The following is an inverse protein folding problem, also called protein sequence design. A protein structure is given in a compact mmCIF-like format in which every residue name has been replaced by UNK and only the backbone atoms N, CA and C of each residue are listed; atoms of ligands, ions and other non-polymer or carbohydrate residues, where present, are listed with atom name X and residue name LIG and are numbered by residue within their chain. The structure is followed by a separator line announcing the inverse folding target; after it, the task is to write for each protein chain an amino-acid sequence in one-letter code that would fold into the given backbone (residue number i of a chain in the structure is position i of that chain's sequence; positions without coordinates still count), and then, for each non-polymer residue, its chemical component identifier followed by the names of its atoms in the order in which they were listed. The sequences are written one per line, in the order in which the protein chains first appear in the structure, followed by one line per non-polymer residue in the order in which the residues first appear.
data_IF_788902699515
#
_entry.id   IF_788902699515
#
_cell.length_a   1.000
_cell.length_b   1.000
_cell.length_c   1.000
_cell.angle_alpha   90.00
_cell.angle_beta   90.00
_cell.angle_gamma   90.00
#
_symmetry.space_group_name_H-M   'P 1'
#
loop_
_entity.id
_entity.type
_entity.pdbx_description
1 polymer ?
#
# COMPACT_ATOMS: atom_id res chain seq x y z
N UNK A 1 -1.40 20.09 21.41
CA UNK A 1 -0.43 18.74 20.94
C UNK A 1 0.58 19.53 20.20
N UNK A 2 1.26 19.45 18.75
CA UNK A 2 2.55 20.18 18.47
C UNK A 2 2.01 20.91 17.15
N UNK A 3 0.68 20.30 16.60
CA UNK A 3 0.00 20.70 15.27
C UNK A 3 -1.10 21.62 15.92
N UNK A 4 -1.29 21.52 17.21
CA UNK A 4 -2.26 22.63 17.38
C UNK A 4 -2.18 24.11 17.85
N UNK A 5 -1.31 24.62 17.73
CA UNK A 5 -0.87 26.05 17.41
C UNK A 5 -0.28 26.22 15.96
N UNK A 6 0.42 27.03 15.76
CA UNK A 6 0.45 27.52 14.89
C UNK A 6 1.15 26.98 13.60
N UNK A 7 0.91 26.52 12.29
CA UNK A 7 1.91 25.93 11.28
C UNK A 7 3.05 26.21 11.02
N UNK A 8 3.46 27.61 11.17
CA UNK A 8 4.55 27.85 10.64
C UNK A 8 5.88 26.89 10.51
N UNK A 9 6.83 26.89 9.87
CA UNK A 9 7.61 25.92 9.36
C UNK A 9 9.01 26.17 10.39
N UNK A 10 9.41 27.87 10.59
CA UNK A 10 10.30 27.98 11.52
C UNK A 10 9.82 27.90 12.78
N UNK A 11 8.37 27.56 13.27
CA UNK A 11 8.37 26.70 14.81
C UNK A 11 8.13 25.44 15.14
N UNK A 12 7.53 24.64 13.35
CA UNK A 12 7.41 22.99 13.23
C UNK A 12 9.00 22.39 13.41
N UNK A 13 9.92 23.12 12.71
CA UNK A 13 11.22 22.48 12.51
C UNK A 13 12.04 22.31 13.78
N UNK A 14 12.18 23.23 14.65
CA UNK A 14 12.62 23.36 16.06
C UNK A 14 11.43 22.43 17.21
N UNK A 15 10.42 22.39 16.53
CA UNK A 15 9.70 21.29 17.63
C UNK A 15 9.58 20.17 17.27
N UNK A 16 9.60 19.73 16.32
CA UNK A 16 10.49 18.37 15.92
C UNK A 16 11.87 18.12 15.58
N UNK A 17 12.98 18.79 16.03
CA UNK A 17 14.31 18.92 16.17
C UNK A 17 14.30 18.35 17.87
N UNK A 18 13.29 19.19 18.66
CA UNK A 18 13.67 18.53 19.85
C UNK A 18 12.98 17.65 20.09
N UNK A 19 11.47 17.16 19.74
CA UNK A 19 10.55 15.84 20.13
C UNK A 19 11.81 14.55 19.58
N UNK A 20 12.58 14.43 18.49
CA UNK A 20 13.13 13.72 17.50
C UNK A 20 13.93 13.65 18.05
N UNK A 21 14.81 14.66 18.80
CA UNK A 21 16.28 14.54 19.31
C UNK A 21 17.56 14.60 18.40
N UNK A 22 16.85 15.08 17.09
CA UNK A 22 17.63 15.07 15.79
C UNK A 22 17.69 16.43 15.40
N UNK A 23 18.99 17.21 14.87
CA UNK A 23 18.80 18.40 14.45
C UNK A 23 18.24 18.33 12.99
N UNK A 24 17.28 18.97 12.37
CA UNK A 24 16.69 18.54 11.39
C UNK A 24 17.18 19.88 10.58
N UNK A 25 17.96 19.72 9.48
CA UNK A 25 18.39 20.86 8.43
C UNK A 25 18.24 19.82 7.30
N UNK A 26 17.50 21.49 6.29
CA UNK A 26 17.83 20.73 4.62
C UNK A 26 18.71 19.96 4.27
N UNK A 27 18.88 19.53 3.62
CA UNK A 27 19.10 18.76 2.57
C UNK A 27 20.03 17.57 3.00
N UNK A 28 19.96 17.27 4.83
CA UNK A 28 20.02 16.23 5.31
C UNK A 28 19.39 15.69 6.07
N UNK A 29 18.08 15.70 6.26
CA UNK A 29 17.06 15.75 6.81
C UNK A 29 16.13 15.18 6.33
N UNK A 30 15.36 14.20 6.36
CA UNK A 30 13.87 13.75 5.64
C UNK A 30 13.24 13.46 7.43
N UNK A 31 12.20 14.35 6.77
CA UNK A 31 10.65 14.24 8.10
C UNK A 31 9.67 13.53 7.78
N UNK A 32 9.34 12.62 8.30
CA UNK A 32 8.53 11.74 8.13
C UNK A 32 6.75 11.69 9.00
N UNK A 33 6.43 12.21 8.27
CA UNK A 33 5.06 11.93 9.44
C UNK A 33 4.72 10.76 9.07
N UNK A 34 4.26 10.14 9.84
CA UNK A 34 3.61 8.66 10.12
C UNK A 34 1.74 8.50 10.31
N UNK A 35 1.14 8.00 9.67
CA UNK A 35 -0.13 8.02 9.96
C UNK A 35 -0.75 9.39 10.14
N UNK A 36 -0.40 10.44 8.56
CA UNK A 36 -0.69 12.23 9.10
C UNK A 36 -2.02 12.37 9.24
N UNK A 37 -3.34 11.16 8.26
CA UNK A 37 -4.29 11.50 8.81
C UNK A 37 -4.95 11.49 10.28
N UNK A 38 -4.23 10.95 11.06
CA UNK A 38 -4.58 11.32 12.33
C UNK A 38 -4.52 12.86 13.02
N UNK A 39 -3.66 12.78 12.47
CA UNK A 39 -3.66 14.52 12.92
C UNK A 39 -3.30 15.60 11.42
N UNK A 40 -5.12 16.30 11.33
CA UNK A 40 -5.42 16.75 10.21
C UNK A 40 -4.83 18.06 10.00
N UNK A 41 -4.27 18.83 11.14
CA UNK A 41 -3.27 19.88 11.09
C UNK A 41 -1.86 19.16 10.77
N UNK A 42 -1.43 18.39 10.51
CA UNK A 42 -0.14 17.49 10.49
C UNK A 42 -0.28 17.63 8.83
N UNK A 43 -2.21 17.28 8.28
CA UNK A 43 -1.98 16.93 6.52
C UNK A 43 -1.97 18.69 5.78
N UNK A 44 -2.69 19.51 6.72
CA UNK A 44 -2.26 20.98 6.42
C UNK A 44 -1.37 21.73 6.19
N UNK A 45 -0.12 21.23 7.39
CA UNK A 45 1.18 21.93 7.32
C UNK A 45 2.09 21.38 5.99
N UNK A 46 1.87 20.19 5.74
CA UNK A 46 2.52 20.13 3.77
C UNK A 46 2.22 21.14 3.46
N UNK A 47 1.11 21.90 2.71
CA UNK A 47 1.30 23.14 2.09
C UNK A 47 2.64 24.22 2.56
N UNK A 48 2.41 24.33 3.77
CA UNK A 48 3.69 25.43 4.63
C UNK A 48 4.85 25.29 4.32
N UNK A 49 4.86 23.67 4.38
CA UNK A 49 6.25 23.03 3.71
C UNK A 49 6.69 23.56 2.32
N UNK A 50 6.01 23.20 1.20
CA UNK A 50 5.99 23.49 -0.26
C UNK A 50 6.32 24.93 -0.22
N UNK A 51 4.87 25.64 0.53
CA UNK A 51 4.95 27.10 0.21
C UNK A 51 6.46 27.84 1.04
N UNK A 52 6.38 28.14 2.31
CA UNK A 52 7.05 28.36 2.98
C UNK A 52 8.34 27.84 2.98
N UNK A 53 8.91 26.77 2.82
CA UNK A 53 10.30 26.14 3.43
C UNK A 53 10.48 25.16 2.77
N UNK A 54 10.59 25.05 0.85
CA UNK A 54 10.58 23.73 -0.08
C UNK A 54 11.83 23.41 -0.21
N UNK A 55 12.94 23.82 0.85
CA UNK A 55 14.18 23.24 0.62
C UNK A 55 14.40 21.88 2.19
N UNK A 56 13.17 21.61 2.74
CA UNK A 56 13.03 20.24 3.44
C UNK A 56 12.21 19.34 2.96
N UNK A 57 13.16 18.33 2.84
CA UNK A 57 12.48 16.95 2.37
C UNK A 57 11.30 16.82 3.71
N UNK A 58 9.95 16.43 3.01
CA UNK A 58 9.24 15.90 3.65
C UNK A 58 8.18 14.42 3.22
N UNK A 59 8.31 13.75 3.93
CA UNK A 59 7.37 12.35 3.20
C UNK A 59 6.05 12.41 4.41
N UNK A 60 4.87 11.72 3.93
CA UNK A 60 3.89 11.82 4.93
C UNK A 60 3.16 10.35 4.27
N UNK A 61 2.77 9.64 5.40
CA UNK A 61 2.59 8.45 5.07
C UNK A 61 0.74 8.52 5.64
N UNK A 62 -0.06 7.38 5.02
CA UNK A 62 -1.09 7.45 5.51
C UNK A 62 -1.97 5.98 5.14
N UNK A 63 -2.73 5.46 5.48
CA UNK A 63 -3.55 4.17 5.35
C UNK A 63 -4.43 4.89 4.19
N UNK A 64 -4.60 4.34 3.01
CA UNK A 64 -5.59 4.34 2.07
C UNK A 64 -7.19 4.36 2.55
N UNK A 65 -7.02 4.03 3.52
CA UNK A 65 -8.48 3.59 4.65
C UNK A 65 -8.69 5.15 5.14
N UNK A 66 -7.72 5.40 5.63
CA UNK A 66 -7.61 6.96 6.37
C UNK A 66 -7.91 8.17 5.66
N UNK A 67 -7.15 7.97 4.58
CA UNK A 67 -6.91 9.47 3.74
C UNK A 67 -8.22 9.45 3.09
N UNK A 68 -9.19 8.31 2.12
CA UNK A 68 -10.05 8.34 1.55
C UNK A 68 -11.36 9.17 2.24
N UNK A 69 -11.49 9.12 3.66
CA UNK A 69 -12.38 9.21 4.46
C UNK A 69 -12.91 10.84 4.86
N UNK A 70 -11.50 11.07 4.89
CA UNK A 70 -11.46 12.84 5.85
C UNK A 70 -11.71 13.42 5.36
N UNK A 71 -13.60 14.30 5.47
CA UNK A 71 -14.40 15.37 4.82
C UNK A 71 -14.35 16.14 5.62
N UNK A 72 -13.19 16.78 6.28
CA UNK A 72 -12.95 17.74 7.05
C UNK A 72 -12.17 19.22 6.69
N UNK A 73 -11.04 18.72 5.74
CA UNK A 73 -9.96 19.41 5.63
C UNK A 73 -9.88 19.32 4.37
N UNK A 74 -9.08 20.80 3.74
CA UNK A 74 -8.55 21.17 2.39
C UNK A 74 -7.36 20.29 2.38
N UNK A 75 -7.72 18.82 1.18
CA UNK A 75 -6.22 18.48 0.67
C UNK A 75 -5.54 18.98 -0.02
N UNK A 76 -4.08 19.51 0.56
CA UNK A 76 -2.87 20.66 -0.26
C UNK A 76 -3.18 20.22 -1.94
N UNK A 77 -3.95 20.30 -2.66
CA UNK A 77 -3.84 20.08 -4.04
C UNK A 77 -3.06 20.99 -4.88
N UNK A 78 -2.11 20.28 -5.60
CA UNK A 78 -0.72 20.77 -6.08
C UNK A 78 0.18 21.19 -5.51
N UNK A 79 0.28 20.78 -4.17
CA UNK A 79 1.43 20.67 -3.08
C UNK A 79 1.86 19.67 -2.59
N UNK A 80 1.70 18.60 -3.12
CA UNK A 80 2.33 17.29 -2.62
C UNK A 80 2.20 16.11 -3.78
N UNK A 81 3.29 15.50 -4.37
CA UNK A 81 3.55 14.02 -4.74
C UNK A 81 2.50 13.42 -4.22
N UNK A 82 1.84 12.35 -5.02
CA UNK A 82 1.02 11.27 -4.40
C UNK A 82 1.87 9.93 -4.62
N UNK A 83 2.16 9.26 -4.05
CA UNK A 83 2.94 7.74 -4.34
C UNK A 83 1.92 7.02 -3.54
N UNK A 84 1.09 5.55 -4.53
CA UNK A 84 0.32 4.58 -4.16
C UNK A 84 1.75 3.58 -4.48
N UNK A 85 1.50 2.49 -2.79
CA UNK A 85 1.89 1.55 -2.81
C UNK A 85 1.11 0.56 -3.08
N UNK A 86 1.17 -0.53 -3.40
CA UNK A 86 0.51 -1.70 -3.16
C UNK A 86 1.44 -3.25 -3.06
N UNK A 87 0.62 -4.05 -2.99
CA UNK A 87 1.03 -5.32 -2.71
C UNK A 87 2.22 -5.45 -3.60
N UNK A 88 3.22 -6.35 -3.21
CA UNK A 88 4.21 -6.89 -4.45
C UNK A 88 3.91 -7.45 -5.65
N UNK A 89 4.24 -7.01 -6.14
CA UNK A 89 4.23 -7.87 -8.25
C UNK A 89 5.02 -9.34 -7.72
N UNK A 90 4.83 -10.20 -8.79
CA UNK A 90 5.59 -11.42 -8.87
C UNK A 90 6.74 -11.25 -9.04
N UNK A 91 7.34 -9.91 -9.48
CA UNK A 91 8.67 -10.11 -9.65
C UNK A 91 9.37 -9.70 -8.34
N UNK A 92 8.82 -8.25 -7.76
CA UNK A 92 9.51 -8.24 -6.57
C UNK A 92 8.93 -9.18 -5.32
N UNK A 93 8.25 -9.97 -5.68
CA UNK A 93 8.29 -11.42 -4.90
C UNK A 93 9.41 -11.82 -4.59
N UNK A 94 9.74 -12.41 -6.30
CA UNK A 94 11.47 -13.33 -6.63
C UNK A 94 12.26 -12.47 -6.07
N UNK A 95 12.53 -11.03 -5.92
CA UNK A 95 13.64 -10.45 -5.56
C UNK A 95 13.74 -10.68 -3.83
N UNK A 96 12.46 -10.47 -3.35
CA UNK A 96 12.29 -10.73 -1.72
C UNK A 96 12.73 -12.15 -1.34
N UNK A 97 12.53 -13.37 -2.20
CA UNK A 97 12.73 -14.89 -2.13
C UNK A 97 14.40 -14.64 -2.57
N UNK A 98 15.29 -13.96 -3.12
CA UNK A 98 16.49 -13.55 -3.27
C UNK A 98 16.80 -14.68 -4.67
N UNK A 99 16.00 -14.66 -5.45
CA UNK A 99 15.66 -15.37 -6.92
C UNK A 99 15.82 -14.28 -8.21
N UNK A 100 17.12 -13.25 -7.52
CA UNK A 100 17.29 -12.39 -8.64
C UNK A 100 17.45 -13.02 -9.92
N UNK A 101 18.22 -14.04 -10.32
CA UNK A 101 18.39 -14.18 -11.77
C UNK A 101 17.09 -14.59 -12.81
N UNK A 102 16.18 -15.46 -11.37
CA UNK A 102 14.89 -15.37 -12.33
C UNK A 102 14.28 -13.96 -12.41
N UNK A 103 13.98 -13.22 -11.60
CA UNK A 103 13.35 -12.20 -11.40
C UNK A 103 14.12 -11.49 -12.94
N UNK A 104 15.38 -11.19 -13.10
CA UNK A 104 15.66 -10.69 -14.01
C UNK A 104 15.70 -11.18 -15.31
N UNK A 105 15.88 -12.84 -15.34
CA UNK A 105 15.46 -13.04 -16.75
C UNK A 105 13.70 -12.91 -17.22
N UNK A 106 12.59 -12.97 -16.20
CA UNK A 106 11.38 -12.53 -16.73
C UNK A 106 11.29 -11.11 -16.80
N UNK A 107 12.05 -10.14 -16.38
CA UNK A 107 12.15 -8.83 -16.86
C UNK A 107 12.62 -8.47 -18.17
N UNK A 108 13.75 -9.20 -18.42
CA UNK A 108 14.86 -9.04 -19.85
C UNK A 108 12.91 -9.99 -21.30
N UNK A 109 12.19 -10.31 -20.68
CA UNK A 109 11.15 -10.77 -21.80
C UNK A 109 12.06 -11.48 -23.02
N UNK A 110 12.74 -12.12 -22.40
CA UNK A 110 13.66 -13.51 -23.32
C UNK A 110 12.64 -14.72 -23.19
N UNK A 111 11.65 -14.65 -24.08
CA UNK A 111 10.86 -15.88 -24.36
C UNK A 111 11.61 -17.17 -24.72
N UNK A 112 12.51 -17.27 -25.47
CA UNK A 112 13.24 -18.92 -25.25
C UNK A 112 13.66 -19.00 -23.81
N UNK A 113 14.13 -18.24 -23.54
CA UNK A 113 15.08 -18.87 -22.21
C UNK A 113 13.42 -19.03 -21.00
N UNK A 114 12.77 -17.99 -21.32
CA UNK A 114 11.62 -18.13 -20.03
C UNK A 114 10.98 -19.35 -20.27
N UNK A 115 10.62 -20.06 -21.61
CA UNK A 115 10.05 -21.54 -21.92
C UNK A 115 10.92 -22.70 -21.16
N UNK A 116 12.59 -22.43 -21.48
CA UNK A 116 13.87 -23.66 -20.97
C UNK A 116 12.63 -23.61 -19.30
N UNK A 117 13.17 -22.12 -18.59
CA UNK A 117 12.91 -21.94 -17.19
C UNK A 117 11.41 -22.52 -16.81
N UNK A 118 10.38 -22.84 -17.44
CA UNK A 118 8.82 -22.63 -17.46
C UNK A 118 8.29 -23.15 -16.19
N UNK A 119 9.17 -24.21 -15.80
CA UNK A 119 8.59 -25.02 -14.37
C UNK A 119 9.37 -25.03 -13.45
N UNK A 120 10.49 -23.85 -13.44
CA UNK A 120 11.13 -23.54 -12.39
C UNK A 120 10.04 -21.82 -11.90
N UNK A 121 9.55 -21.75 -12.82
CA UNK A 121 9.41 -20.50 -12.87
C UNK A 121 7.64 -20.22 -12.46
N UNK A 122 6.72 -21.37 -13.23
CA UNK A 122 5.54 -21.99 -12.62
C UNK A 122 5.77 -22.33 -11.01
N UNK A 123 6.73 -22.89 -10.41
CA UNK A 123 6.65 -23.52 -9.05
C UNK A 123 6.85 -22.37 -8.08
N UNK A 124 7.58 -20.92 -8.39
CA UNK A 124 7.82 -19.85 -8.10
C UNK A 124 6.16 -19.11 -8.02
N UNK A 125 5.70 -19.43 -8.86
CA UNK A 125 4.32 -18.52 -9.28
C UNK A 125 3.72 -19.20 -8.66
N UNK A 126 3.03 -20.66 -8.08
CA UNK A 126 2.46 -21.20 -7.35
C UNK A 126 2.59 -20.63 -6.21
N UNK A 127 4.21 -20.53 -5.87
CA UNK A 127 4.40 -19.99 -4.22
C UNK A 127 3.59 -18.55 -4.06
N UNK A 128 3.87 -17.57 -4.92
CA UNK A 128 3.58 -16.14 -4.88
C UNK A 128 1.90 -16.43 -5.10
N UNK A 129 0.69 -17.39 -5.62
CA UNK A 129 -0.20 -17.99 -5.89
C UNK A 129 -0.95 -17.92 -4.33
N UNK A 130 0.51 -18.59 -3.43
CA UNK A 130 -0.40 -19.20 -2.31
C UNK A 130 -0.04 -17.92 -1.11
N UNK A 131 1.24 -17.18 -1.40
CA UNK A 131 0.95 -16.25 -0.29
C UNK A 131 0.78 -15.11 -0.46
N UNK A 132 0.59 -14.39 -1.87
CA UNK A 132 0.21 -13.22 -2.62
C UNK A 132 1.35 -12.09 -2.68
N UNK A 133 1.10 -10.63 -2.60
CA UNK A 133 1.97 -10.07 -2.84
C UNK A 133 2.40 -9.29 -1.33
N UNK A 134 1.48 -9.05 -0.02
CA UNK A 134 1.26 -8.67 0.88
C UNK A 134 2.72 -8.47 1.92
N UNK A 135 3.21 -7.66 1.67
CA UNK A 135 4.55 -7.34 1.99
C UNK A 135 5.18 -8.34 3.85
N UNK A 136 4.56 -8.38 4.20
CA UNK A 136 4.76 -9.11 5.60
C UNK A 136 4.04 -10.81 5.48
N UNK A 137 3.24 -11.09 4.44
CA UNK A 137 3.45 -12.28 4.55
C UNK A 137 4.41 -12.80 3.70
N UNK A 138 4.85 -11.91 2.71
CA UNK A 138 5.76 -12.26 1.76
C UNK A 138 7.49 -12.80 2.51
N UNK A 139 7.85 -12.05 3.34
CA UNK A 139 9.04 -11.27 4.27
C UNK A 139 8.83 -13.00 5.67
N UNK A 140 7.34 -13.57 6.34
CA UNK A 140 6.72 -14.67 6.58
C UNK A 140 7.60 -15.84 5.73
N UNK A 141 7.32 -15.84 4.60
CA UNK A 141 7.40 -16.98 3.65
C UNK A 141 9.12 -17.35 3.22
N UNK A 142 9.13 -16.24 3.10
CA UNK A 142 10.90 -15.88 2.37
C UNK A 142 12.29 -16.21 3.63
N UNK A 143 11.78 -16.19 4.55
CA UNK A 143 13.01 -16.26 5.69
C UNK A 143 12.88 -17.77 6.46
N UNK A 144 11.53 -18.58 5.93
CA UNK A 144 11.55 -19.99 6.15
C UNK A 144 12.24 -20.83 4.74
N UNK A 145 12.83 -20.04 4.45
CA UNK A 145 13.15 -20.78 2.89
C UNK A 145 14.38 -21.81 3.48
N UNK A 146 15.29 -22.60 2.97
CA UNK A 146 14.96 -23.26 1.40
C UNK A 146 13.27 -24.24 2.12
N UNK A 147 12.60 -24.46 3.14
CA UNK A 147 11.59 -25.35 3.64
C UNK A 147 10.52 -24.61 4.24
N UNK A 148 9.53 -24.20 3.13
CA UNK A 148 8.44 -23.19 3.57
C UNK A 148 7.45 -23.39 4.54
N UNK A 149 7.02 -22.56 5.90
CA UNK A 149 6.13 -22.90 6.60
C UNK A 149 4.77 -21.92 5.95
N UNK A 150 4.42 -23.26 5.27
CA UNK A 150 2.76 -22.57 4.55
C UNK A 150 1.71 -22.43 6.13
N UNK A 151 1.99 -23.65 7.37
CA UNK A 151 1.15 -23.03 8.26
C UNK A 151 1.08 -21.97 9.18
N UNK A 152 2.10 -21.47 9.12
CA UNK A 152 2.67 -19.93 9.57
C UNK A 152 2.23 -18.61 9.09
N UNK A 153 2.40 -19.04 6.98
CA UNK A 153 2.00 -17.78 6.34
C UNK A 153 0.64 -18.37 6.74
N UNK A 154 -0.58 -19.23 6.76
CA UNK A 154 -1.88 -19.60 6.63
C UNK A 154 -2.48 -18.76 7.85
N UNK A 155 -1.66 -18.45 8.66
CA UNK A 155 -2.23 -17.97 10.39
C UNK A 155 -1.95 -16.63 10.09
N UNK A 156 -0.67 -15.82 9.39
CA UNK A 156 -0.79 -14.53 9.47
C UNK A 156 -1.75 -13.75 8.30
N UNK A 157 -2.04 -14.74 7.19
CA UNK A 157 -3.11 -14.34 6.13
C UNK A 157 -4.25 -14.37 6.57
N UNK A 158 -4.50 -15.42 7.98
CA UNK A 158 -6.07 -15.34 8.70
C UNK A 158 -6.21 -14.08 9.36
N UNK A 159 -4.66 -13.84 10.24
CA UNK A 159 -4.72 -12.82 11.16
C UNK A 159 -5.18 -11.32 10.68
N UNK A 160 -4.76 -11.00 9.45
CA UNK A 160 -4.57 -9.86 8.92
C UNK A 160 -6.10 -9.71 8.14
N UNK A 161 -6.28 -10.78 7.20
CA UNK A 161 -8.17 -10.68 6.98
C UNK A 161 -8.60 -10.20 8.25
N UNK A 162 -8.90 -10.57 9.89
CA UNK A 162 -9.24 -10.55 10.51
C UNK A 162 -9.03 -8.80 11.27
N UNK A 163 -7.82 -8.60 11.13
CA UNK A 163 -7.36 -7.36 11.87
C UNK A 163 -8.06 -6.17 10.15
N UNK A 164 -8.19 -6.68 9.71
CA UNK A 164 -9.25 -5.58 8.34
C UNK A 164 -10.62 -5.32 8.53
N UNK A 165 -11.08 -6.41 8.87
CA UNK A 165 -12.15 -6.51 9.18
C UNK A 165 -13.11 -5.82 10.80
N UNK A 166 -12.01 -6.31 11.63
CA UNK A 166 -11.91 -5.11 13.07
C UNK A 166 -11.95 -3.61 12.50
N UNK A 167 -11.14 -3.26 11.67
CA UNK A 167 -10.72 -1.92 11.24
C UNK A 167 -12.08 -1.28 10.57
N UNK A 168 -13.03 -2.01 10.15
CA UNK A 168 -14.51 -1.25 9.09
C UNK A 168 -14.99 -0.81 10.00
N UNK A 169 -15.15 -1.25 11.07
CA UNK A 169 -16.11 -0.39 12.18
C UNK A 169 -15.19 0.61 12.82
N UNK A 170 -14.08 1.17 12.67
CA UNK A 170 -13.82 2.29 13.34
C UNK A 170 -13.82 3.73 12.35
N UNK A 171 -14.38 3.37 10.90
CA UNK A 171 -13.82 4.17 9.90
C UNK A 171 -15.37 4.31 8.97
N UNK A 172 -16.34 3.69 9.41
CA UNK A 172 -17.46 3.59 8.74
C UNK A 172 -18.37 5.32 9.24
N UNK A 173 -18.54 6.05 7.73
CA UNK A 173 -19.33 7.45 8.08
C UNK A 173 -20.31 7.98 8.57
N UNK A 174 -20.89 8.41 9.54
CA UNK A 174 -21.98 8.31 10.03
C UNK A 174 -23.42 8.92 9.84
N UNK A 175 -23.40 8.95 8.31
CA UNK A 175 -24.40 9.25 7.27
C UNK A 175 -25.37 8.47 6.94
N UNK A 176 -24.93 7.33 7.20
CA UNK A 176 -26.25 6.53 7.47
C UNK A 176 -25.85 5.17 8.84
N UNK A 177 -26.90 4.59 9.28
CA UNK A 177 -26.64 3.87 10.38
C UNK A 177 -25.57 3.13 10.21
N UNK A 178 -24.59 3.38 11.21
CA UNK A 178 -23.47 2.53 11.29
C UNK A 178 -23.43 0.98 10.80
N UNK A 179 -23.80 0.73 12.06
CA UNK A 179 -24.23 -0.19 11.77
C UNK A 179 -24.75 -1.38 10.90
N UNK A 180 -25.84 -0.79 9.86
CA UNK A 180 -25.94 -0.97 8.83
C UNK A 180 -25.19 -1.50 7.63
N UNK A 181 -24.43 0.08 7.73
CA UNK A 181 -23.35 -0.11 6.27
C UNK A 181 -21.73 -0.60 6.98
N UNK A 182 -21.52 -1.13 8.23
CA UNK A 182 -20.85 -2.24 8.82
C UNK A 182 -21.02 -3.99 8.41
N UNK A 183 -22.36 -4.11 8.59
CA UNK A 183 -22.60 -5.15 7.87
C UNK A 183 -22.81 -5.34 6.36
N UNK A 184 -23.50 -4.41 5.83
CA UNK A 184 -23.28 -4.44 4.61
C UNK A 184 -21.41 -4.32 3.77
N UNK A 185 -20.99 -4.15 4.59
CA UNK A 185 -19.22 -4.23 3.83
C UNK A 185 -19.18 -5.37 4.85
N UNK A 186 -19.46 -6.03 5.91
CA UNK A 186 -18.88 -7.73 6.41
C UNK A 186 -19.59 -8.15 5.17
N UNK A 187 -20.97 -8.11 4.51
CA UNK A 187 -21.58 -9.40 3.53
C UNK A 187 -20.42 -9.52 2.38
N UNK A 188 -20.52 -8.06 1.72
CA UNK A 188 -19.81 -7.73 0.82
C UNK A 188 -18.09 -8.65 0.67
N UNK A 189 -17.44 -7.72 1.83
CA UNK A 189 -16.04 -8.74 1.93
C UNK A 189 -16.21 -10.03 1.90
N UNK A 190 -17.04 -10.81 2.50
CA UNK A 190 -17.56 -12.25 2.97
C UNK A 190 -18.23 -13.13 1.99
N UNK A 191 -18.65 -11.86 0.53
CA UNK A 191 -18.95 -13.00 -0.62
C UNK A 191 -17.62 -12.82 -1.77
N UNK A 192 -16.30 -12.27 -1.62
CA UNK A 192 -15.66 -11.64 -2.51
C UNK A 192 -14.60 -13.10 -3.02
N UNK A 193 -14.29 -14.16 -2.26
CA UNK A 193 -14.17 -15.72 -2.22
C UNK A 193 -14.59 -15.98 -3.60
N UNK A 194 -16.27 -16.22 -3.12
CA UNK A 194 -17.25 -17.07 -4.04
C UNK A 194 -17.76 -16.47 -5.48
N UNK A 195 -17.24 -15.04 -5.32
CA UNK A 195 -17.37 -14.00 -6.48
C UNK A 195 -16.35 -14.03 -7.44
N UNK A 196 -14.79 -14.41 -6.70
CA UNK A 196 -13.83 -14.59 -7.84
C UNK A 196 -13.87 -16.41 -7.99
N UNK A 197 -14.41 -17.05 -7.63
CA UNK A 197 -14.15 -18.43 -7.53
C UNK A 197 -15.57 -18.73 -8.90
N UNK A 198 -16.18 -17.97 -9.18
CA UNK A 198 -17.60 -18.11 -10.21
C UNK A 198 -16.63 -18.02 -11.97
N UNK A 199 -17.28 -18.94 -12.70
CA UNK A 199 -16.81 -18.42 -14.37
C UNK A 199 -17.44 -17.24 -14.77
N UNK A 200 -18.36 -16.62 -14.31
CA UNK A 200 -18.80 -15.15 -14.77
C UNK A 200 -18.25 -14.38 -13.68
N UNK A 201 -17.10 -13.83 -14.03
CA UNK A 201 -16.94 -12.42 -13.64
C UNK A 201 -17.74 -11.19 -13.04
N UNK A 202 -18.97 -11.39 -13.37
CA UNK A 202 -19.81 -9.96 -13.27
C UNK A 202 -20.35 -10.66 -11.68
N UNK A 203 -20.16 -9.19 -10.61
CA UNK A 203 -20.56 -9.04 -9.45
C UNK A 203 -21.97 -9.29 -9.42
N UNK A 204 -22.25 -10.07 -8.67
CA UNK A 204 -24.05 -10.80 -8.39
C UNK A 204 -24.08 -10.55 -6.87
N UNK A 205 -25.31 -9.73 -6.82
CA UNK A 205 -25.68 -9.10 -5.39
C UNK A 205 -26.31 -10.04 -4.66
N UNK A 206 -27.13 -11.29 -5.36
CA UNK A 206 -27.62 -12.10 -5.13
C UNK A 206 -26.81 -13.15 -4.01
N UNK A 207 -25.49 -13.21 -4.39
CA UNK A 207 -24.40 -14.14 -3.66
C UNK A 207 -23.78 -13.53 -2.27
N UNK A 208 -24.06 -12.05 -2.32
CA UNK A 208 -24.04 -11.28 -1.21
C UNK A 208 -24.58 -11.37 0.02
N UNK A 209 -26.46 -12.16 -0.70
CA UNK A 209 -27.69 -11.35 0.61
C UNK A 209 -28.59 -11.91 -0.69
N UNK A 210 -29.62 -13.24 -0.63
CA UNK A 210 -30.89 -13.60 -1.30
C UNK A 210 -32.09 -12.28 -1.20
N UNK A 211 -32.00 -12.33 -2.40
CA UNK A 211 -33.07 -10.93 -2.48
C UNK A 211 -32.15 -9.70 -2.97
N UNK A 212 -30.87 -9.15 -2.37
CA UNK A 212 -30.16 -8.31 -2.46
C UNK A 212 -30.26 -7.59 -4.22
N UNK A 213 -30.13 -6.46 -3.74
CA UNK A 213 -29.86 -5.38 -4.74
C UNK A 213 -28.80 -4.67 -4.93
N UNK A 214 -28.67 -3.94 -6.53
CA UNK A 214 -27.12 -3.07 -6.49
C UNK A 214 -27.28 -1.66 -5.14
N UNK A 215 -28.37 -1.56 -5.47
CA UNK A 215 -28.66 -0.16 -4.45
C UNK A 215 -27.84 -0.48 -2.79
N UNK A 216 -28.65 -1.72 -2.58
CA UNK A 216 -27.91 -2.14 -1.10
C UNK A 216 -26.85 -2.24 -0.55
N UNK A 217 -25.78 -2.89 -1.83
CA UNK A 217 -24.44 -2.97 -1.46
C UNK A 217 -23.60 -2.16 -2.22
N UNK A 218 -23.73 -1.02 -3.21
CA UNK A 218 -23.34 -0.02 -4.03
C UNK A 218 -21.86 0.89 -2.78
N UNK A 219 -22.28 1.39 -2.12
CA UNK A 219 -21.74 2.29 -0.96
C UNK A 219 -20.90 1.45 -0.43
N UNK A 220 -21.11 -0.12 -0.14
CA UNK A 220 -20.13 -1.14 0.77
C UNK A 220 -18.74 -1.19 -0.46
N UNK A 221 -19.02 -1.80 -1.98
CA UNK A 221 -18.54 -2.05 -2.73
C UNK A 221 -17.56 -0.55 -2.72
N UNK A 222 -17.76 0.65 -2.76
CA UNK A 222 -17.35 1.78 -3.44
C UNK A 222 -16.24 1.59 -2.41
N UNK A 223 -16.62 1.97 -0.98
CA UNK A 223 -15.85 1.99 0.15
C UNK A 223 -14.68 0.81 0.19
N UNK A 224 -14.65 -0.12 -0.37
CA UNK A 224 -13.56 -0.96 -0.34
C UNK A 224 -12.92 -0.68 -1.46
N UNK A 225 -13.50 -0.21 -2.43
CA UNK A 225 -12.33 0.36 -3.27
C UNK A 225 -11.37 1.63 -3.08
N UNK A 226 -12.08 2.34 -2.69
CA UNK A 226 -11.47 3.50 -2.14
C UNK A 226 -10.58 3.37 -0.69
N UNK A 227 -10.69 2.56 -0.03
CA UNK A 227 -9.68 1.98 0.84
C UNK A 227 -8.66 1.22 0.47
N UNK A 228 -8.85 0.64 -1.13
CA UNK A 228 -8.03 -0.30 -1.71
C UNK A 228 -7.93 -1.66 -1.00
N UNK A 229 -8.85 -1.96 -0.54
CA UNK A 229 -8.85 -3.78 -0.26
C UNK A 229 -9.45 -4.39 -0.83
N UNK A 230 -10.14 -3.71 -2.17
CA UNK A 230 -10.82 -4.48 -3.05
C UNK A 230 -10.28 -3.99 -4.72
N UNK A 231 -10.21 -4.24 -5.38
CA UNK A 231 -9.74 -4.08 -6.76
C UNK A 231 -11.40 -3.86 -8.31
N UNK A 232 -11.27 -3.14 -8.33
CA UNK A 232 -12.73 -2.76 -9.31
C UNK A 232 -12.32 -3.23 -10.99
N UNK A 233 -12.67 -4.20 -11.81
CA UNK A 233 -12.54 -4.24 -13.17
C UNK A 233 -13.77 -4.09 -13.70
N UNK A 234 -13.25 -3.10 -14.79
CA UNK A 234 -14.58 -3.01 -15.53
C UNK A 234 -14.19 -3.88 -16.87
N UNK A 235 -15.23 -4.61 -17.50
CA UNK A 235 -15.73 -4.84 -19.20
C UNK A 235 -15.34 -3.61 -19.65
N UNK A 236 -14.24 -3.73 -20.12
CA UNK A 236 -14.51 -3.35 -21.88
C UNK A 236 -14.92 -3.88 -23.24
N UNK A 237 -16.01 -2.90 -23.72
CA UNK A 237 -16.64 -4.05 -25.17
C UNK A 237 -15.77 -3.80 -26.18
N UNK A 238 -14.08 -3.49 -25.90
CA UNK A 238 -13.11 -4.46 -26.76
C UNK A 238 -12.51 -4.75 -26.79
N UNK A 239 -12.19 -6.00 -27.27
CA UNK A 239 -10.85 -6.98 -26.86
C UNK A 239 -9.10 -6.01 -26.82
N UNK A 240 -8.98 -5.30 -26.38
CA UNK A 240 -7.33 -4.77 -26.01
C UNK A 240 -6.74 -5.18 -24.69
N UNK A 241 -5.36 -5.39 -24.73
CA UNK A 241 -4.97 -5.53 -23.40
C UNK A 241 -5.86 -4.88 -22.37
N UNK A 242 -5.86 -5.70 -21.13
CA UNK A 242 -6.48 -5.56 -20.02
C UNK A 242 -4.94 -5.00 -18.93
N UNK A 243 -4.81 -3.47 -18.64
CA UNK A 243 -3.89 -3.06 -18.53
C UNK A 243 -4.38 -3.31 -16.88
N UNK A 244 -4.17 -4.18 -16.08
CA UNK A 244 -3.85 -4.13 -14.95
C UNK A 244 -2.84 -2.40 -14.74
N UNK A 245 -3.35 -2.23 -13.58
CA UNK A 245 -2.31 -1.33 -13.12
C UNK A 245 -1.09 -2.27 -12.63
N UNK A 246 -0.06 -2.45 -13.65
CA UNK A 246 0.86 -3.05 -13.17
C UNK A 246 2.16 -1.75 -12.42
N UNK A 247 1.89 -2.47 -10.78
CA UNK A 247 2.37 -1.40 -10.14
C UNK A 247 4.23 -1.84 -9.67
N UNK A 248 4.85 -1.57 -11.18
CA UNK A 248 6.29 -1.03 -11.03
C UNK A 248 5.68 0.48 -9.89
N UNK A 249 6.48 0.54 -8.74
CA UNK A 249 7.82 1.03 -8.71
C UNK A 249 8.70 1.22 -9.56
N UNK A 250 9.08 2.23 -10.25
CA UNK A 250 10.52 1.74 -10.79
C UNK A 250 11.85 1.67 -9.33
N UNK A 251 12.35 0.37 -9.83
CA UNK A 251 13.73 -0.01 -9.01
C UNK A 251 14.31 1.23 -8.97
N UNK A 252 14.33 2.19 -9.94
CA UNK A 252 15.19 3.54 -10.20
C UNK A 252 14.51 4.67 -9.67
N UNK A 253 15.32 4.70 -8.70
CA UNK A 253 14.73 5.85 -7.41
C UNK A 253 14.41 7.05 -8.51
N UNK A 254 13.31 8.33 -7.96
CA UNK A 254 13.10 9.29 -8.91
C UNK A 254 14.55 10.34 -8.75
N UNK A 255 15.05 10.56 -9.80
CA UNK A 255 16.60 11.54 -9.45
C UNK A 255 16.32 12.32 -8.44
N UNK A 256 16.76 12.09 -7.34
CA UNK A 256 16.93 12.89 -5.81
C UNK A 256 16.90 11.80 -4.99
N UNK A 257 16.58 10.58 -4.93
CA UNK A 257 16.16 9.38 -4.21
C UNK A 257 17.28 8.85 -4.07
N UNK A 258 18.26 9.21 -3.09
CA UNK A 258 19.59 8.06 -3.44
C UNK A 258 19.16 7.02 -3.19
N UNK A 259 20.01 5.47 -3.43
CA UNK A 259 20.14 4.15 -3.51
C UNK A 259 20.81 4.21 -1.51
N UNK A 260 19.70 3.38 -1.16
CA UNK A 260 20.18 3.27 0.53
C UNK A 260 21.79 2.04 0.29
N UNK A 261 21.78 1.65 -0.20
CA UNK A 261 22.85 0.76 -1.15
C UNK A 261 23.86 1.47 -1.17
N UNK A 262 24.10 3.12 -1.22
CA UNK A 262 25.26 3.82 -1.32
C UNK A 262 25.93 4.27 -0.15
N UNK A 263 25.61 3.91 0.87
CA UNK A 263 26.55 3.92 1.84
C UNK A 263 27.68 3.27 2.32
N UNK A 264 28.72 4.26 1.73
CA UNK A 264 30.23 3.56 1.96
C UNK A 264 30.48 3.73 3.21
N UNK A 265 31.34 2.90 4.03
CA UNK A 265 31.87 2.91 5.24
C UNK A 265 32.55 4.08 5.52
N UNK A 266 32.29 5.06 6.11
CA UNK A 266 33.25 5.97 6.52
C UNK A 266 34.99 5.96 6.88
N UNK A 267 35.76 5.41 6.16
CA UNK A 267 36.87 4.99 6.75
C UNK A 267 37.43 6.11 7.37
N UNK A 268 37.12 5.75 8.77
CA UNK A 268 38.01 7.02 9.29
C UNK A 268 38.69 6.88 10.07
N UNK A 269 40.40 6.42 9.28
CA UNK A 269 41.63 6.25 9.82
C UNK A 269 42.08 7.71 9.93
N UNK A 270 41.50 8.15 11.11
CA UNK A 270 42.52 8.77 12.19
C UNK A 270 42.84 9.12 13.44
N UNK A 271 43.30 9.00 13.69
CA UNK A 271 43.85 9.10 15.20
C UNK A 271 45.44 9.07 15.00
N UNK A 272 46.14 10.20 15.50
CA UNK A 272 47.11 10.50 15.91
C UNK A 272 47.60 9.55 17.01
#
# INVERSE_FOLDING_TARGET
MLFDADLSVERLIPALSIESGTRITPEDTLVIFDEVQEVPRAMTSLKMFNEAAPEYDVLATGSALGIAMYLGFSFPVGKVSRLKLYPMSFVEFLYACKKYALAEMLESKDFPLINVMHDRGMTWLRYFMYTGGMPEIVEAFASTLPNPDFTSVRKLQNSLVSDYRDDFSKHVDMRDSPAVTTLRLNQVWDSIPSQLAKENKKFVYGVVRAGGRGKDFESAIQWLVDASLALRASAIAQAGTIAFPVTRIPLVPPPGIGRLDEVEPSNDQGQR
#
